data_IF_000602698541
#
_entry.id   IF_000602698541
#
_cell.length_a   1.000
_cell.length_b   1.000
_cell.length_c   1.000
_cell.angle_alpha   90.00
_cell.angle_beta   90.00
_cell.angle_gamma   90.00
#
_symmetry.space_group_name_H-M   'P 1'
#
loop_
_entity.id
_entity.type
_entity.pdbx_description
1 polymer ?
#
# COMPACT_ATOMS: atom_id res chain seq x y z
N UNK A 1 1.85 -9.62 -4.70
CA UNK A 1 1.03 -8.90 -4.36
C UNK A 1 1.39 -7.34 -4.93
N UNK A 2 0.01 -6.97 -5.37
CA UNK A 2 0.08 -5.24 -5.56
C UNK A 2 -0.68 -4.72 -4.97
N UNK A 3 -0.56 -3.16 -4.74
CA UNK A 3 -0.68 -2.51 -3.62
C UNK A 3 -1.22 -1.02 -4.20
N UNK A 4 -1.97 -0.19 -3.35
CA UNK A 4 -1.70 1.44 -3.57
C UNK A 4 -2.74 1.87 -2.73
N UNK A 5 -2.61 3.20 -2.03
CA UNK A 5 -3.26 3.62 -1.37
C UNK A 5 -4.08 5.27 -1.40
N UNK A 6 -5.11 5.62 -0.72
CA UNK A 6 -5.72 6.37 -1.18
C UNK A 6 -6.19 7.69 0.18
N UNK A 7 -5.33 8.48 0.30
CA UNK A 7 -5.45 9.31 1.09
C UNK A 7 -6.18 10.48 1.26
N UNK A 8 -6.47 11.33 2.28
CA UNK A 8 -7.37 12.41 2.85
C UNK A 8 -6.95 13.31 3.46
N UNK A 9 -6.48 14.88 3.38
CA UNK A 9 -6.11 15.67 4.17
C UNK A 9 -7.21 16.09 5.04
N UNK A 10 -6.86 17.08 6.18
CA UNK A 10 -7.90 16.63 7.10
C UNK A 10 -8.39 18.06 7.48
N UNK A 11 -7.68 19.05 6.83
CA UNK A 11 -8.31 20.21 6.89
C UNK A 11 -8.86 20.67 6.13
N UNK A 12 -9.15 22.48 5.95
CA UNK A 12 -10.13 23.07 5.43
C UNK A 12 -10.11 23.04 3.78
N UNK A 13 -8.64 22.76 3.03
CA UNK A 13 -8.55 22.84 2.21
C UNK A 13 -8.60 20.96 1.69
N UNK A 14 -9.33 21.46 0.87
CA UNK A 14 -10.19 19.64 0.15
C UNK A 14 -8.56 19.62 -0.84
N UNK A 15 -8.38 20.31 -1.59
CA UNK A 15 -7.15 20.43 -2.23
C UNK A 15 -5.81 20.34 -1.96
N UNK A 16 -5.77 20.04 -0.52
CA UNK A 16 -4.13 20.19 0.11
C UNK A 16 -3.87 18.27 -0.30
N UNK A 17 -2.69 18.69 -0.26
CA UNK A 17 -1.72 17.17 -0.33
C UNK A 17 -1.78 16.50 1.10
N UNK A 18 -2.32 15.45 1.26
CA UNK A 18 -1.63 14.96 2.82
C UNK A 18 -0.50 14.65 2.71
N UNK A 19 0.32 14.94 4.39
CA UNK A 19 1.19 14.39 5.09
C UNK A 19 0.91 14.00 5.78
N UNK A 20 2.06 12.64 5.96
CA UNK A 20 1.83 11.20 6.77
C UNK A 20 1.82 11.85 8.52
N UNK A 21 2.77 13.04 8.68
CA UNK A 21 3.22 13.13 10.12
C UNK A 21 2.16 14.09 10.85
N UNK A 22 0.93 13.99 9.99
CA UNK A 22 -0.06 15.44 10.15
C UNK A 22 -1.66 14.20 11.16
N UNK A 23 -1.78 14.05 12.54
CA UNK A 23 -2.70 13.35 12.71
C UNK A 23 -4.06 12.81 12.09
N UNK A 24 -4.36 14.17 11.63
CA UNK A 24 -5.55 14.59 10.71
C UNK A 24 -5.72 13.79 9.19
N UNK A 25 -4.81 13.79 8.56
CA UNK A 25 -4.37 13.52 7.60
C UNK A 25 -4.77 11.78 7.65
N UNK A 26 -5.46 10.94 6.42
CA UNK A 26 -5.84 9.58 6.97
C UNK A 26 -5.69 9.26 5.46
N UNK A 27 -5.20 7.57 5.62
CA UNK A 27 -5.50 6.83 4.88
C UNK A 27 -6.85 6.30 4.56
N UNK A 28 -7.75 6.60 3.65
CA UNK A 28 -9.06 6.29 3.37
C UNK A 28 -8.83 5.14 2.88
N UNK A 29 -8.65 4.16 1.54
CA UNK A 29 -8.67 3.08 1.61
C UNK A 29 -7.32 2.33 1.04
N UNK A 30 -7.17 1.14 1.07
CA UNK A 30 -6.09 0.37 1.09
C UNK A 30 -5.82 -0.68 -0.33
N UNK A 31 -6.40 -0.51 -1.78
CA UNK A 31 -6.39 -1.68 -2.59
C UNK A 31 -5.12 -2.68 -2.76
N UNK A 32 -5.44 -3.70 -2.41
CA UNK A 32 -4.66 -4.97 -2.34
C UNK A 32 -5.16 -6.19 -3.79
N UNK A 33 -4.11 -6.57 -4.72
CA UNK A 33 -4.51 -7.39 -5.57
C UNK A 33 -3.14 -9.09 -5.05
N UNK A 34 -3.88 -9.95 -5.12
CA UNK A 34 -2.84 -10.79 -4.74
C UNK A 34 -2.78 -11.77 -5.77
N UNK A 35 -1.26 -12.54 -6.07
CA UNK A 35 -1.17 -13.26 -7.26
C UNK A 35 -0.51 -14.38 -6.93
N UNK A 36 -0.48 -15.28 -7.67
CA UNK A 36 0.13 -16.45 -7.73
C UNK A 36 0.78 -16.43 -8.81
N UNK A 37 2.55 -16.14 -8.76
CA UNK A 37 3.09 -16.01 -9.81
C UNK A 37 3.48 -17.65 -10.69
N UNK A 38 3.21 -18.49 -9.69
CA UNK A 38 3.47 -19.81 -10.95
C UNK A 38 2.46 -20.20 -11.35
N UNK A 39 1.25 -19.72 -11.13
CA UNK A 39 0.39 -19.76 -12.15
C UNK A 39 -0.06 -18.65 -12.66
N UNK A 40 0.31 -17.23 -12.77
CA UNK A 40 -0.23 -15.87 -13.11
C UNK A 40 -1.81 -15.98 -13.23
N UNK A 41 -2.17 -16.68 -12.06
CA UNK A 41 -3.25 -16.41 -11.62
C UNK A 41 -3.70 -14.99 -10.63
N UNK A 42 -4.49 -14.15 -10.90
CA UNK A 42 -4.79 -13.03 -9.58
C UNK A 42 -5.91 -13.65 -8.92
N UNK A 43 -5.48 -14.28 -7.46
CA UNK A 43 -6.20 -15.22 -6.65
C UNK A 43 -7.43 -14.38 -5.99
N UNK A 44 -7.00 -12.86 -5.49
CA UNK A 44 -8.02 -12.07 -4.39
C UNK A 44 -7.87 -10.58 -5.17
N UNK A 45 -8.74 -10.01 -4.68
CA UNK A 45 -9.03 -8.51 -4.60
C UNK A 45 -9.56 -8.16 -3.62
N UNK A 46 -8.86 -7.06 -2.73
CA UNK A 46 -8.93 -6.81 -1.76
C UNK A 46 -8.95 -5.04 -1.68
N UNK A 47 -10.22 -4.94 -0.95
CA UNK A 47 -10.24 -3.32 -1.02
C UNK A 47 -10.38 -2.98 0.81
N UNK A 48 -9.85 -2.75 1.39
CA UNK A 48 -9.58 -1.68 3.25
C UNK A 48 -10.25 -0.72 2.55
N UNK A 49 -11.42 -0.32 3.25
CA UNK A 49 -12.27 1.20 3.63
C UNK A 49 -12.22 1.65 5.21
N UNK A 50 -11.49 2.59 5.05
CA UNK A 50 -12.39 3.36 6.28
C UNK A 50 -13.97 3.96 6.19
N UNK A 51 -14.69 3.60 6.70
CA UNK A 51 -16.06 4.19 6.58
C UNK A 51 -16.26 2.64 5.92
N UNK A 52 -18.16 2.70 5.16
CA UNK A 52 -18.49 2.32 4.36
C UNK A 52 -18.17 2.58 3.11
N UNK A 53 -18.12 1.27 2.01
CA UNK A 53 -17.58 1.72 0.71
C UNK A 53 -18.53 -0.17 -0.02
N UNK A 54 -19.43 0.41 -0.98
CA UNK A 54 -20.64 0.13 -1.58
C UNK A 54 -19.47 0.07 -3.23
N UNK A 55 -19.21 -0.83 -3.44
CA UNK A 55 -18.97 -1.27 -5.03
C UNK A 55 -20.23 -1.23 -5.93
N UNK A 56 -20.39 -0.12 -6.91
CA UNK A 56 -21.26 -0.48 -7.87
C UNK A 56 -21.74 -1.64 -8.74
N UNK A 57 -22.57 -1.58 -9.17
CA UNK A 57 -22.78 -3.12 -9.72
C UNK A 57 -22.04 -3.30 -11.15
N UNK A 58 -22.39 -2.13 -11.85
CA UNK A 58 -22.06 -2.05 -13.16
C UNK A 58 -20.21 -2.59 -13.23
N UNK A 59 -19.18 -2.37 -11.77
CA UNK A 59 -18.39 -2.39 -12.08
C UNK A 59 -17.76 -4.22 -11.58
N UNK A 60 -18.89 -4.71 -10.49
CA UNK A 60 -18.67 -6.16 -10.16
C UNK A 60 -18.67 -6.98 -11.70
N UNK A 61 -20.26 -6.21 -12.47
CA UNK A 61 -20.24 -7.12 -13.85
C UNK A 61 -19.47 -7.22 -15.41
N UNK A 62 -18.48 -5.95 -15.24
CA UNK A 62 -17.12 -5.65 -15.58
C UNK A 62 -15.89 -6.87 -15.33
N UNK A 63 -15.78 -7.05 -13.76
CA UNK A 63 -14.70 -7.71 -13.38
C UNK A 63 -14.98 -8.93 -13.87
N UNK A 64 -16.27 -9.60 -13.53
CA UNK A 64 -17.09 -10.79 -14.07
C UNK A 64 -16.79 -11.38 -15.42
N UNK A 65 -17.24 -10.14 -16.20
CA UNK A 65 -17.11 -10.24 -17.52
C UNK A 65 -15.24 -10.40 -17.92
N UNK A 66 -14.44 -9.84 -17.50
CA UNK A 66 -12.94 -10.25 -17.36
C UNK A 66 -12.63 -11.32 -16.98
N UNK A 67 -13.67 -12.58 -15.91
CA UNK A 67 -13.01 -13.22 -15.46
C UNK A 67 -12.63 -13.21 -13.98
N UNK A 68 -12.49 -11.98 -13.94
CA UNK A 68 -11.63 -11.44 -12.47
C UNK A 68 -11.91 -11.82 -10.96
N UNK A 69 -11.55 -12.38 -10.09
CA UNK A 69 -12.23 -12.16 -8.69
C UNK A 69 -13.29 -10.86 -8.28
N UNK A 70 -13.99 -11.62 -7.84
CA UNK A 70 -15.15 -10.18 -6.94
C UNK A 70 -14.20 -9.69 -5.62
N UNK A 71 -13.94 -8.56 -5.83
CA UNK A 71 -13.64 -7.64 -4.87
C UNK A 71 -13.94 -8.24 -3.32
N UNK A 72 -13.16 -8.35 -2.22
CA UNK A 72 -13.56 -8.30 -1.01
C UNK A 72 -13.48 -7.36 -0.33
N UNK A 73 -14.63 -6.25 -0.12
CA UNK A 73 -14.50 -4.84 1.17
C UNK A 73 -14.44 -5.40 2.02
N UNK A 74 -13.78 -4.87 2.88
CA UNK A 74 -12.97 -4.87 4.30
C UNK A 74 -13.74 -3.51 4.79
N UNK A 75 -14.29 -3.24 5.84
CA UNK A 75 -15.00 -2.03 6.46
C UNK A 75 -14.15 -1.87 7.54
N UNK A 76 -13.57 -0.58 7.92
CA UNK A 76 -13.19 -0.42 9.35
C UNK A 76 -13.74 1.00 9.98
N UNK A 77 -13.81 0.85 11.08
CA UNK A 77 -14.04 2.50 11.85
C UNK A 77 -13.07 3.22 12.17
N UNK A 78 -12.02 2.42 12.09
CA UNK A 78 -10.66 3.42 12.39
C UNK A 78 -9.64 3.06 11.51
N UNK A 79 -8.83 4.33 11.03
CA UNK A 79 -7.61 4.13 10.05
C UNK A 79 -6.41 3.18 11.08
N UNK A 80 -6.10 2.95 12.45
CA UNK A 80 -5.36 2.55 13.14
C UNK A 80 -5.68 0.95 12.75
N UNK A 81 -7.02 0.12 12.99
CA UNK A 81 -7.44 -1.17 12.73
C UNK A 81 -7.59 -1.20 11.17
N UNK A 82 -7.48 -0.47 10.37
CA UNK A 82 -7.09 -0.76 8.90
C UNK A 82 -5.61 -1.10 8.38
N UNK A 83 -5.13 -0.11 9.25
CA UNK A 83 -3.58 -0.31 8.81
C UNK A 83 -3.29 -1.51 9.60
N UNK A 84 -3.53 -1.90 10.70
CA UNK A 84 -3.03 -3.37 11.40
C UNK A 84 -3.55 -4.19 10.36
N UNK A 85 -4.59 -4.40 10.19
CA UNK A 85 -5.13 -5.29 9.15
C UNK A 85 -4.34 -5.81 8.21
N UNK A 86 -4.37 -4.43 7.38
CA UNK A 86 -2.90 -4.50 6.47
C UNK A 86 -1.85 -5.48 6.44
N UNK A 87 -1.03 -4.76 7.39
CA UNK A 87 0.22 -5.55 8.15
C UNK A 87 -0.35 -7.00 8.28
N UNK A 88 -0.96 -6.94 8.83
CA UNK A 88 -1.63 -8.83 9.20
C UNK A 88 -1.15 -9.35 8.10
N UNK A 89 -2.32 -8.89 6.81
CA UNK A 89 -2.12 -9.39 5.95
C UNK A 89 -0.67 -9.46 5.13
N UNK A 90 -0.08 -8.91 5.23
CA UNK A 90 1.02 -8.91 4.75
C UNK A 90 1.73 -9.26 5.27
N UNK A 91 2.03 -9.73 7.05
CA UNK A 91 2.73 -11.02 7.52
C UNK A 91 2.00 -12.34 7.09
N UNK A 92 0.84 -12.22 7.24
CA UNK A 92 0.22 -13.59 6.85
C UNK A 92 0.14 -14.35 5.38
N UNK A 93 0.03 -13.72 4.23
CA UNK A 93 0.32 -14.03 3.35
C UNK A 93 1.48 -13.73 2.69
N UNK A 94 2.67 -13.29 3.38
CA UNK A 94 4.12 -13.38 3.19
C UNK A 94 4.09 -13.17 1.73
N UNK A 95 4.01 -11.55 1.21
CA UNK A 95 4.57 -11.92 -0.13
C UNK A 95 5.92 -11.68 -0.64
N UNK A 96 6.38 -12.37 -1.97
CA UNK A 96 7.56 -12.74 -2.00
C UNK A 96 7.98 -11.41 -2.85
N UNK A 97 7.17 -11.28 -3.24
CA UNK A 97 7.44 -9.46 -4.28
C UNK A 97 6.43 -8.59 -3.51
N UNK A 98 6.67 -7.10 -3.66
CA UNK A 98 5.50 -6.33 -3.57
C UNK A 98 5.38 -5.38 -4.57
N UNK A 99 4.67 -4.99 -4.91
CA UNK A 99 4.97 -3.30 -6.54
C UNK A 99 3.60 -3.09 -6.71
N UNK A 100 3.90 -1.52 -7.03
CA UNK A 100 3.16 -1.05 -6.97
C UNK A 100 3.20 0.41 -8.10
N UNK A 101 2.36 1.22 -8.10
CA UNK A 101 3.26 2.72 -8.64
C UNK A 101 3.87 3.87 -7.58
N UNK A 102 4.73 4.34 -7.70
CA UNK A 102 5.76 5.06 -6.80
C UNK A 102 5.16 4.58 -5.47
N UNK A 103 4.90 3.39 -5.21
CA UNK A 103 4.87 2.96 -3.82
C UNK A 103 5.64 3.06 -2.93
N UNK A 104 7.51 3.24 -3.40
CA UNK A 104 8.56 3.56 -2.56
C UNK A 104 8.59 5.25 -2.16
N UNK A 105 8.38 5.46 -2.89
CA UNK A 105 8.41 7.11 -2.64
C UNK A 105 7.29 7.76 -2.03
N UNK A 106 6.24 7.12 -2.12
CA UNK A 106 4.54 7.74 -1.31
C UNK A 106 4.11 6.58 -0.30
N UNK A 107 3.22 5.62 -1.54
CA UNK A 107 2.73 4.64 0.22
C UNK A 107 3.35 3.73 1.19
N UNK A 108 4.57 3.41 0.99
CA UNK A 108 4.65 2.75 2.14
C UNK A 108 5.88 4.13 2.68
N UNK A 109 6.17 5.00 2.60
CA UNK A 109 6.49 6.25 3.51
C UNK A 109 5.51 6.64 4.17
N UNK A 110 4.30 7.14 3.89
CA UNK A 110 3.26 7.17 4.72
C UNK A 110 2.46 6.37 5.03
N UNK A 111 2.07 5.11 5.15
CA UNK A 111 1.88 4.15 5.55
C UNK A 111 2.48 3.84 6.88
N UNK A 112 4.03 3.65 6.52
CA UNK A 112 4.79 3.65 7.93
C UNK A 112 4.76 4.76 9.13
N UNK A 113 4.90 5.47 8.21
CA UNK A 113 5.08 7.23 9.09
C UNK A 113 3.33 7.37 9.98
N UNK A 114 2.68 6.93 9.63
CA UNK A 114 1.37 6.86 10.14
C UNK A 114 1.25 5.57 11.38
N UNK A 115 1.76 4.21 10.83
CA UNK A 115 1.58 3.60 12.00
C UNK A 115 3.13 3.76 13.06
N UNK A 116 4.50 4.30 12.88
CA UNK A 116 5.33 4.57 13.50
C UNK A 116 5.48 5.42 14.34
N UNK A 117 5.12 6.68 13.70
CA UNK A 117 4.70 8.39 13.96
C UNK A 117 3.92 8.80 14.83
N UNK A 118 2.78 8.61 14.36
CA UNK A 118 1.37 8.54 14.87
C UNK A 118 0.54 7.72 16.00
N UNK A 119 0.79 6.12 15.53
CA UNK A 119 0.22 5.11 16.72
C UNK A 119 1.13 4.61 17.37
N UNK A 120 2.16 4.82 17.12
CA UNK A 120 3.49 3.78 17.73
C UNK A 120 3.87 2.60 17.74
N UNK A 121 3.01 2.27 16.44
CA UNK A 121 2.84 0.60 16.26
C UNK A 121 4.49 0.44 16.32
N UNK A 122 5.40 -0.50 16.72
CA UNK A 122 6.52 -1.27 16.71
C UNK A 122 6.49 -2.52 15.43
N UNK A 123 7.35 -1.93 13.96
CA UNK A 123 6.90 -2.79 12.80
C UNK A 123 7.71 -4.07 12.79
N UNK A 124 8.70 -4.30 14.14
CA UNK A 124 9.07 -5.31 14.14
C UNK A 124 8.27 -6.80 13.98
N UNK A 125 8.64 -7.63 13.23
CA UNK A 125 8.07 -9.05 13.10
C UNK A 125 6.80 -8.87 12.05
N UNK A 126 6.97 -8.06 11.27
CA UNK A 126 5.84 -8.05 10.15
C UNK A 126 6.21 -8.32 8.84
N UNK A 127 7.76 -8.33 9.06
CA UNK A 127 8.06 -9.09 7.97
C UNK A 127 7.69 -10.16 7.45
N UNK A 128 8.21 -11.00 6.19
CA UNK A 128 7.66 -12.41 5.66
C UNK A 128 8.74 -13.50 6.72
N UNK A 129 9.88 -13.07 6.72
CA UNK A 129 11.11 -13.99 8.04
C UNK A 129 10.83 -13.61 9.35
N UNK A 130 10.38 -14.84 10.24
CA UNK A 130 10.56 -14.49 11.18
C UNK A 130 11.91 -13.89 11.77
N UNK A 131 11.92 -12.82 12.42
CA UNK A 131 13.06 -11.83 13.63
C UNK A 131 12.51 -10.75 13.27
N UNK A 132 13.36 -10.22 13.84
CA UNK A 132 13.66 -8.31 13.12
C UNK A 132 13.44 -8.27 11.79
N UNK A 133 12.10 -8.25 11.61
CA UNK A 133 12.04 -7.06 10.23
C UNK A 133 12.21 -5.80 9.97
N UNK A 134 12.94 -5.40 9.22
CA UNK A 134 13.12 -3.92 9.50
C UNK A 134 12.59 -3.63 7.83
N UNK A 135 11.23 -2.80 8.44
CA UNK A 135 10.76 -1.89 7.49
C UNK A 135 11.31 -0.78 7.17
N UNK A 136 12.38 -0.61 6.25
CA UNK A 136 12.71 0.56 6.25
C UNK A 136 12.72 1.61 4.60
N UNK A 137 12.55 2.60 4.67
CA UNK A 137 12.73 3.24 3.52
C UNK A 137 13.37 4.46 3.78
N UNK A 138 14.41 5.07 2.51
CA UNK A 138 15.39 6.26 2.90
C UNK A 138 15.78 6.54 1.64
N UNK A 139 16.06 7.68 1.87
CA UNK A 139 16.25 8.48 0.28
C UNK A 139 17.76 8.45 0.16
N UNK A 140 17.88 8.52 -1.53
CA UNK A 140 19.24 8.39 -2.03
C UNK A 140 19.44 9.41 -2.76
N UNK A 141 18.68 10.28 -2.81
CA UNK A 141 19.41 11.40 -3.85
C UNK A 141 19.86 12.60 -3.26
N UNK A 142 21.03 13.09 -3.57
CA UNK A 142 21.93 14.48 -3.88
C UNK A 142 21.33 15.34 -4.02
N UNK A 143 20.45 15.34 -4.72
CA UNK A 143 19.80 16.68 -5.24
C UNK A 143 17.94 17.07 -4.87
N UNK A 144 17.33 17.47 -4.78
CA UNK A 144 16.26 18.70 -4.30
C UNK A 144 15.63 17.85 -6.08
N UNK A 145 16.05 17.26 -6.93
CA UNK A 145 15.50 17.42 -8.38
C UNK A 145 15.04 15.51 -8.56
N UNK A 146 16.12 14.93 -7.75
CA UNK A 146 15.57 13.00 -7.60
C UNK A 146 16.38 12.77 -6.25
N UNK A 147 15.08 12.71 -5.89
CA UNK A 147 14.38 11.94 -4.42
C UNK A 147 13.99 10.82 -4.86
N UNK A 148 15.09 10.17 -4.79
CA UNK A 148 14.45 8.20 -5.07
C UNK A 148 14.64 7.76 -3.64
N UNK A 149 13.63 7.27 -3.60
CA UNK A 149 13.96 6.25 -1.95
C UNK A 149 14.07 5.03 -2.15
N UNK A 150 14.75 4.30 -1.31
CA UNK A 150 14.72 2.93 -0.94
C UNK A 150 13.53 1.92 -0.44
N UNK A 151 13.85 0.76 -0.51
CA UNK A 151 12.54 0.36 0.53
C UNK A 151 13.83 -0.79 0.65
N UNK A 152 13.79 -1.46 2.24
CA UNK A 152 14.21 -2.94 2.38
C UNK A 152 13.25 -3.71 3.47
N UNK A 153 12.53 -4.69 2.95
CA UNK A 153 12.29 -5.64 4.12
C UNK A 153 12.54 -6.88 3.86
N UNK A 154 12.58 -7.65 4.69
CA UNK A 154 13.22 -9.07 5.06
C UNK A 154 12.62 -9.99 4.71
N UNK A 155 13.15 -10.52 3.65
CA UNK A 155 12.38 -11.84 2.34
C UNK A 155 11.21 -11.32 2.03
N UNK A 156 10.90 -10.08 1.67
CA UNK A 156 10.41 -9.42 0.08
C UNK A 156 11.14 -8.26 -0.59
N UNK A 157 10.60 -8.41 -1.60
CA UNK A 157 11.24 -7.17 -2.75
C UNK A 157 10.34 -6.58 -2.84
N UNK A 158 10.61 -5.42 -2.81
CA UNK A 158 9.87 -4.10 -3.11
C UNK A 158 9.89 -3.87 -4.74
N UNK A 159 9.32 -3.66 -5.42
CA UNK A 159 9.44 -3.40 -7.15
C UNK A 159 8.62 -1.79 -7.51
N UNK A 160 8.79 -0.74 -7.74
CA UNK A 160 8.45 0.27 -7.98
C UNK A 160 8.37 0.29 -9.32
N UNK A 161 6.92 0.41 -9.96
CA UNK A 161 6.75 0.70 -11.22
C UNK A 161 7.12 1.96 -12.15
N UNK A 162 7.23 3.07 -10.77
CA UNK A 162 7.18 4.42 -11.44
C UNK A 162 8.44 4.21 -12.01
N UNK A 163 9.57 3.96 -11.38
CA UNK A 163 11.15 4.05 -12.00
C UNK A 163 10.90 3.34 -12.96
N UNK A 164 10.37 1.88 -13.40
CA UNK A 164 10.72 1.33 -14.40
C UNK A 164 9.93 1.54 -15.36
N UNK A 165 8.91 2.77 -15.34
CA UNK A 165 8.22 3.57 -16.78
C UNK A 165 8.61 4.39 -17.01
N UNK A 166 9.18 5.05 -15.84
CA UNK A 166 9.89 6.50 -16.30
C UNK A 166 11.42 6.08 -17.05
N UNK A 167 12.07 4.67 -16.53
CA UNK A 167 13.33 4.80 -17.12
C UNK A 167 13.21 4.38 -18.82
N UNK A 168 12.20 3.11 -18.96
CA UNK A 168 12.17 2.47 -20.37
C UNK A 168 10.86 3.76 -21.28
N UNK A 169 10.17 4.03 -20.71
CA UNK A 169 9.04 4.80 -21.65
C UNK A 169 9.63 6.29 -22.21
N UNK A 170 10.52 6.74 -21.44
CA UNK A 170 10.68 8.22 -21.01
C UNK A 170 9.86 9.35 -21.47
N UNK A 171 8.94 9.58 -20.69
CA UNK A 171 7.63 10.20 -20.44
C UNK A 171 8.66 11.62 -20.31
#
# INVERSE_FOLDING_TARGET
MCFDIECKAGGEDELAFPVAGHPEDLVIQISCLLYDLSTTALEHVLLFSLGSCDLPESHLNELAARGLPTPVVLEFDSEFEMLLAFMTLVKQYGPEFVTGYNIINFDWPFFLAKLTDIYKVPLDGYGRMNGRGVFRVWDIGQSHFQKRSKMKVNGMVSIDMYGIITDKIKL
#
